data_IF_454050039133
#
_entry.id   IF_454050039133
#
_cell.length_a   1.000
_cell.length_b   1.000
_cell.length_c   1.000
_cell.angle_alpha   90.00
_cell.angle_beta   90.00
_cell.angle_gamma   90.00
#
_symmetry.space_group_name_H-M   'P 1'
#
loop_
_entity.id
_entity.type
_entity.pdbx_description
1 polymer ?
#
# COMPACT_ATOMS: atom_id res chain seq x y z
N UNK A 1 11.50 6.45 26.56
CA UNK A 1 10.76 6.96 25.13
C UNK A 1 11.47 5.74 24.46
N UNK A 2 10.85 4.83 23.73
CA UNK A 2 11.70 3.38 23.18
C UNK A 2 11.62 3.95 21.47
N UNK A 3 12.68 4.22 20.78
CA UNK A 3 12.97 4.48 19.56
C UNK A 3 12.97 3.29 18.80
N UNK A 4 11.77 3.18 17.90
CA UNK A 4 11.48 1.87 16.70
C UNK A 4 12.54 2.15 16.00
N UNK A 5 13.74 1.53 16.04
CA UNK A 5 14.21 0.78 14.61
C UNK A 5 13.21 -0.29 14.18
N UNK A 6 12.65 -0.01 13.59
CA UNK A 6 12.24 -0.95 12.59
C UNK A 6 12.46 -0.26 10.66
N UNK A 7 12.54 -1.49 10.19
CA UNK A 7 12.90 -1.32 8.57
C UNK A 7 11.61 -0.09 8.08
N UNK A 8 12.39 0.88 7.90
CA UNK A 8 11.45 1.90 7.83
C UNK A 8 10.21 1.86 6.73
N UNK A 9 9.08 1.56 6.94
CA UNK A 9 8.07 0.93 6.35
C UNK A 9 7.02 2.23 5.68
N UNK A 10 7.59 2.61 4.34
CA UNK A 10 7.17 4.15 4.27
C UNK A 10 5.78 3.66 3.33
N UNK A 11 4.72 5.06 3.32
CA UNK A 11 3.52 4.65 3.50
C UNK A 11 3.27 4.60 1.63
N UNK A 12 3.95 4.54 0.76
CA UNK A 12 3.85 4.13 -0.22
C UNK A 12 4.31 2.53 -0.70
N UNK A 13 4.83 1.83 0.04
CA UNK A 13 4.93 0.01 0.58
C UNK A 13 3.85 -0.35 0.84
N UNK A 14 2.84 0.50 1.75
CA UNK A 14 1.59 -0.06 2.33
C UNK A 14 0.55 -0.05 1.60
N UNK A 15 0.98 1.07 0.70
CA UNK A 15 -0.08 1.49 -0.12
C UNK A 15 -0.21 0.25 -1.93
N UNK A 16 0.86 0.08 -1.83
CA UNK A 16 1.01 -0.48 -3.03
C UNK A 16 0.93 -2.14 -2.57
N UNK A 17 1.47 -2.63 -1.58
CA UNK A 17 0.78 -4.25 -0.94
C UNK A 17 -0.79 -4.36 -0.77
N UNK A 18 -1.28 -2.64 -0.09
CA UNK A 18 -2.79 -3.04 -0.01
C UNK A 18 -3.46 -3.17 -1.40
N UNK A 19 -3.52 -2.13 -2.84
CA UNK A 19 -3.50 -2.75 -3.65
C UNK A 19 -3.59 -3.79 -4.29
N UNK A 20 -2.20 -4.95 -4.07
CA UNK A 20 -1.47 -5.74 -4.78
C UNK A 20 -2.63 -6.95 -4.04
N UNK A 21 -2.99 -6.99 -2.72
CA UNK A 21 -3.69 -7.93 -1.96
C UNK A 21 -5.13 -8.03 -2.33
N UNK A 22 -5.65 -7.18 -2.85
CA UNK A 22 -6.83 -7.56 -3.49
C UNK A 22 -7.00 -8.25 -4.63
N UNK A 23 -7.77 -9.75 -4.37
CA UNK A 23 -7.54 -10.92 -4.96
C UNK A 23 -7.86 -10.60 -6.85
N UNK A 24 -8.55 -9.54 -6.89
CA UNK A 24 -9.02 -9.25 -8.25
C UNK A 24 -8.32 -8.39 -9.12
N UNK A 25 -6.77 -8.06 -8.31
CA UNK A 25 -5.73 -7.27 -9.06
C UNK A 25 -4.57 -7.95 -9.34
N UNK A 26 -4.07 -7.60 -10.17
CA UNK A 26 -2.83 -8.75 -10.80
C UNK A 26 -1.84 -7.92 -10.50
N UNK A 27 -1.71 -6.62 -10.76
CA UNK A 27 -0.43 -5.90 -11.25
C UNK A 27 -0.65 -4.14 -10.39
N UNK A 28 0.02 -3.44 -10.20
CA UNK A 28 -0.27 -2.13 -10.34
C UNK A 28 0.77 -1.60 -10.61
N UNK A 29 0.19 -0.23 -11.11
CA UNK A 29 1.54 0.48 -12.00
C UNK A 29 1.59 1.96 -11.12
N UNK A 30 2.67 1.73 -10.80
CA UNK A 30 3.55 3.08 -9.68
C UNK A 30 4.49 4.05 -10.79
N UNK A 31 3.87 5.44 -10.43
CA UNK A 31 4.36 6.46 -11.35
C UNK A 31 5.64 6.91 -10.57
N UNK A 32 7.28 6.67 -10.74
CA UNK A 32 8.16 7.03 -10.29
C UNK A 32 8.85 8.51 -11.01
N UNK A 33 9.29 9.31 -9.61
CA UNK A 33 10.26 10.56 -10.53
C UNK A 33 11.86 11.01 -10.08
N UNK A 34 12.28 9.78 -8.83
CA UNK A 34 13.01 9.84 -8.71
C UNK A 34 13.95 8.33 -8.19
N UNK A 35 14.82 7.85 -8.06
CA UNK A 35 15.93 6.54 -7.46
C UNK A 35 15.06 6.02 -6.28
N UNK A 36 14.92 6.99 -5.14
CA UNK A 36 13.95 6.62 -3.98
C UNK A 36 12.58 6.09 -4.44
N UNK A 37 11.51 6.81 -4.93
CA UNK A 37 10.39 6.07 -5.57
C UNK A 37 10.62 4.69 -6.39
N UNK A 38 11.56 4.71 -7.19
CA UNK A 38 11.79 3.35 -7.83
C UNK A 38 12.90 2.38 -6.41
N UNK A 39 12.79 2.46 -6.19
CA UNK A 39 13.50 1.59 -4.58
C UNK A 39 12.09 1.37 -3.69
N UNK A 40 11.41 2.09 -3.09
CA UNK A 40 10.33 2.18 -2.80
C UNK A 40 9.25 0.97 -3.11
N UNK A 41 9.16 1.48 -4.25
CA UNK A 41 8.54 0.17 -5.41
C UNK A 41 8.73 -1.04 -5.23
N UNK A 42 10.40 -1.26 -5.58
CA UNK A 42 10.36 -2.31 -5.53
C UNK A 42 10.63 -3.12 -4.09
N UNK A 43 11.39 -2.50 -3.01
CA UNK A 43 10.79 -3.25 -1.91
C UNK A 43 9.49 -3.46 -1.16
N UNK A 44 8.26 -2.86 -1.77
CA UNK A 44 7.09 -3.31 -1.69
C UNK A 44 6.41 -4.64 -1.84
N UNK A 45 7.26 -5.15 -3.39
CA UNK A 45 6.92 -6.40 -3.71
C UNK A 45 7.50 -7.31 -2.81
N UNK A 46 8.87 -7.37 -2.30
CA UNK A 46 9.30 -8.34 -1.55
C UNK A 46 8.91 -7.98 0.11
N UNK A 47 7.95 -7.11 0.32
CA UNK A 47 6.85 -7.11 1.92
C UNK A 47 6.17 -8.19 2.63
N UNK A 48 6.21 -8.08 3.60
CA UNK A 48 5.77 -9.02 3.70
C UNK A 48 4.22 -8.77 3.51
N UNK A 49 2.60 -9.63 2.81
CA UNK A 49 1.75 -9.06 2.72
C UNK A 49 0.89 -8.50 3.83
N UNK A 50 0.12 -7.48 4.05
CA UNK A 50 -0.67 -7.44 5.18
C UNK A 50 -1.63 -8.09 6.17
N UNK A 51 -1.50 -8.05 7.49
CA UNK A 51 -2.49 -8.68 8.07
C UNK A 51 -3.99 -8.37 7.95
N UNK A 52 -4.63 -9.51 7.61
CA UNK A 52 -6.11 -9.20 7.48
C UNK A 52 -6.85 -8.40 8.90
N UNK A 53 -6.10 -7.95 9.95
CA UNK A 53 -6.62 -7.28 10.86
C UNK A 53 -6.02 -5.67 10.70
N UNK A 54 -4.59 -5.18 9.61
CA UNK A 54 -4.18 -3.92 8.82
C UNK A 54 -5.06 -4.25 7.61
N UNK A 55 -5.63 -4.53 7.00
CA UNK A 55 -6.59 -5.07 6.16
C UNK A 55 -7.98 -4.15 6.61
N UNK A 56 -8.37 -4.68 7.38
CA UNK A 56 -9.57 -4.19 7.67
C UNK A 56 -9.48 -2.94 8.33
N UNK A 57 -8.37 -2.70 9.33
CA UNK A 57 -7.95 -1.37 9.71
C UNK A 57 -7.84 -0.11 8.50
N UNK A 58 -6.98 -0.16 7.45
CA UNK A 58 -7.46 0.64 6.01
C UNK A 58 -8.75 1.02 5.41
N UNK A 59 -9.38 -0.13 5.21
CA UNK A 59 -10.66 -0.50 4.59
C UNK A 59 -11.53 0.47 5.96
N UNK A 60 -11.40 0.69 6.94
CA UNK A 60 -12.46 1.44 8.03
C UNK A 60 -12.21 2.70 7.92
N UNK A 61 -10.61 2.97 7.96
CA UNK A 61 -9.91 4.71 8.31
C UNK A 61 -10.86 5.86 7.62
N UNK A 62 -11.74 5.24 6.23
CA UNK A 62 -11.68 6.33 5.70
C UNK A 62 -13.14 5.94 4.98
N UNK A 63 -14.33 6.50 4.58
CA UNK A 63 -15.28 6.03 3.58
C UNK A 63 -14.95 5.90 2.34
N UNK A 64 -15.47 4.91 1.59
CA UNK A 64 -15.55 4.02 0.48
C UNK A 64 -16.13 5.40 -0.39
N UNK A 65 -15.49 5.68 -1.38
CA UNK A 65 -15.80 6.93 -2.82
C UNK A 65 -16.32 5.59 -3.66
N UNK A 66 -17.52 6.62 -4.19
CA UNK A 66 -17.89 5.72 -4.81
C UNK A 66 -17.98 6.91 -6.42
N UNK A 67 -18.30 6.23 -7.73
CA UNK A 67 -18.62 7.23 -8.51
C UNK A 67 -20.52 7.63 -8.97
N UNK A 68 -20.46 8.90 -8.62
CA UNK A 68 -21.77 9.04 -9.18
C UNK A 68 -22.59 9.17 -10.60
N UNK A 69 -21.46 9.71 -11.12
CA UNK A 69 -21.70 9.77 -12.59
C UNK A 69 -21.10 8.73 -13.28
N UNK A 70 -22.09 8.25 -14.73
CA UNK A 70 -21.84 7.39 -15.34
C UNK A 70 -21.54 6.10 -15.13
N UNK A 71 -22.75 5.43 -14.14
CA UNK A 71 -22.69 4.11 -13.49
C UNK A 71 -23.85 2.93 -14.63
#
# INVERSE_FOLDING_TARGET
MRQRTQPQTNSAQIAIQYVLQHPAITAAVVGIRTQQHLNDAVAAVQKQSLTQYELKLFRESIPANFYQEHR
#
